data_IF_691660570069
#
_entry.id   IF_691660570069
#
_cell.length_a   1.000
_cell.length_b   1.000
_cell.length_c   1.000
_cell.angle_alpha   90.00
_cell.angle_beta   90.00
_cell.angle_gamma   90.00
#
_symmetry.space_group_name_H-M   'P 1'
#
loop_
_entity.id
_entity.type
_entity.pdbx_description
1 polymer ?
#
# COMPACT_ATOMS: atom_id res chain seq x y z
N UNK A 1 10.01 -9.02 30.78
CA UNK A 1 9.24 -9.27 30.50
C UNK A 1 8.05 -9.15 29.79
N UNK A 2 7.50 -7.08 29.93
CA UNK A 2 6.26 -7.27 29.28
C UNK A 2 6.62 -6.46 27.41
N UNK A 3 8.31 -6.23 27.40
CA UNK A 3 8.81 -6.35 26.48
C UNK A 3 8.48 -7.47 25.16
N UNK A 4 8.56 -8.24 25.77
CA UNK A 4 8.63 -9.66 24.96
C UNK A 4 7.21 -10.10 24.78
N UNK A 5 6.25 -9.72 25.60
CA UNK A 5 4.90 -9.50 25.20
C UNK A 5 4.68 -8.61 23.80
N UNK A 6 4.64 -7.99 23.98
CA UNK A 6 4.46 -6.83 23.04
C UNK A 6 4.81 -7.27 21.69
N UNK A 7 6.61 -7.79 21.39
CA UNK A 7 7.25 -8.36 20.51
C UNK A 7 6.67 -9.51 19.50
N UNK A 8 5.86 -10.54 20.45
CA UNK A 8 5.01 -11.44 19.74
C UNK A 8 3.36 -10.43 19.32
N UNK A 9 3.14 -10.28 20.11
CA UNK A 9 1.90 -9.84 19.84
C UNK A 9 2.22 -9.21 18.28
N UNK A 10 3.24 -8.02 18.08
CA UNK A 10 3.30 -7.44 16.91
C UNK A 10 4.16 -8.54 15.87
N UNK A 11 4.72 -9.48 16.03
CA UNK A 11 5.31 -10.61 15.14
C UNK A 11 3.86 -11.26 14.45
N UNK A 12 2.62 -12.06 15.68
CA UNK A 12 1.63 -12.47 14.78
C UNK A 12 0.74 -11.72 14.04
N UNK A 13 0.29 -10.52 14.13
CA UNK A 13 -0.60 -9.82 13.59
C UNK A 13 -0.16 -8.32 12.92
N UNK A 14 1.00 -8.15 12.44
CA UNK A 14 1.37 -7.00 11.84
C UNK A 14 0.59 -5.79 11.33
N UNK A 15 0.20 -6.96 10.19
CA UNK A 15 -1.07 -5.93 9.17
C UNK A 15 -1.95 -5.45 9.92
N UNK A 16 -2.45 -6.38 11.07
CA UNK A 16 -3.94 -5.68 11.66
C UNK A 16 -3.42 -4.17 12.27
N UNK A 17 -2.54 -4.59 12.94
CA UNK A 17 -1.84 -3.33 13.81
C UNK A 17 -1.82 -2.34 13.03
N UNK A 18 -1.08 -2.42 11.87
CA UNK A 18 -0.79 -1.32 10.89
C UNK A 18 -2.21 -1.27 10.12
N UNK A 19 -2.90 -1.58 10.04
CA UNK A 19 -4.13 -1.20 9.77
C UNK A 19 -4.75 -0.18 10.36
N UNK A 20 -4.80 -0.82 11.38
CA UNK A 20 -5.94 0.18 12.23
C UNK A 20 -5.09 1.23 12.71
N UNK A 21 -3.86 1.40 13.19
CA UNK A 21 -3.67 3.07 13.12
C UNK A 21 -3.16 3.67 11.90
N UNK A 22 -3.34 3.28 10.63
CA UNK A 22 -3.76 4.01 9.41
C UNK A 22 -5.40 4.43 9.25
N UNK A 23 -5.97 3.58 9.58
CA UNK A 23 -7.43 3.89 9.58
C UNK A 23 -7.59 5.01 10.45
N UNK A 24 -7.01 4.86 11.67
CA UNK A 24 -7.54 5.75 12.83
C UNK A 24 -6.57 7.51 12.18
N UNK A 25 -5.72 7.07 11.06
CA UNK A 25 -4.89 8.73 11.54
C UNK A 25 -6.00 9.10 9.69
N UNK A 26 -6.17 8.17 8.91
CA UNK A 26 -7.21 8.39 8.24
C UNK A 26 -8.54 9.08 8.34
N UNK A 27 -9.50 8.68 9.66
CA UNK A 27 -9.97 9.04 9.88
C UNK A 27 -10.54 10.17 11.12
N UNK A 28 -9.33 10.51 10.84
CA UNK A 28 -8.64 12.10 12.15
C UNK A 28 -8.70 13.06 10.95
N UNK A 29 -7.73 12.75 9.70
CA UNK A 29 -7.63 13.45 8.49
C UNK A 29 -9.23 14.19 8.18
N UNK A 30 -10.05 12.81 7.99
CA UNK A 30 -11.48 13.44 7.50
C UNK A 30 -12.03 14.31 8.23
N UNK A 31 -11.91 13.91 9.68
CA UNK A 31 -13.16 14.57 10.30
C UNK A 31 -12.17 16.01 10.43
N UNK A 32 -10.82 16.62 10.74
CA UNK A 32 -10.39 17.98 10.70
C UNK A 32 -10.42 18.79 9.52
N UNK A 33 -10.25 18.13 7.86
CA UNK A 33 -10.24 18.48 6.83
C UNK A 33 -11.17 19.07 5.98
N UNK A 34 -12.15 17.53 6.64
CA UNK A 34 -13.93 17.44 5.79
C UNK A 34 -13.38 16.14 4.67
N UNK A 35 -14.49 15.39 4.84
CA UNK A 35 -14.87 14.20 3.66
C UNK A 35 -14.25 14.03 2.62
N UNK A 36 -14.65 15.40 1.71
CA UNK A 36 -14.48 15.74 0.66
C UNK A 36 -13.06 15.86 0.14
N UNK A 37 -12.60 16.49 1.09
CA UNK A 37 -11.00 16.74 1.05
C UNK A 37 -10.10 15.45 1.38
N UNK A 38 -10.21 14.55 2.36
CA UNK A 38 -9.75 13.27 2.41
C UNK A 38 -10.04 12.48 1.41
N UNK A 39 -10.96 12.24 0.50
CA UNK A 39 -11.47 11.70 -0.70
C UNK A 39 -10.56 11.97 -1.72
N UNK A 40 -10.24 13.49 -1.64
CA UNK A 40 -9.41 13.78 -2.82
C UNK A 40 -8.29 13.48 -2.77
N UNK A 41 -7.56 13.90 -1.37
CA UNK A 41 -6.59 13.22 -1.30
C UNK A 41 -6.04 11.64 -0.98
N UNK A 42 -6.74 10.64 -0.99
CA UNK A 42 -6.55 9.29 -0.88
C UNK A 42 -6.76 8.99 -2.64
N UNK A 43 -7.50 9.97 -3.52
CA UNK A 43 -7.90 9.52 -4.56
C UNK A 43 -6.11 10.09 -5.66
N UNK A 44 -5.63 11.13 -5.06
CA UNK A 44 -4.32 11.39 -5.82
C UNK A 44 -3.34 10.34 -5.10
N UNK A 45 -3.10 9.70 -3.81
CA UNK A 45 -2.43 8.82 -3.26
C UNK A 45 -2.65 7.63 -4.64
N UNK A 46 -3.94 7.25 -4.15
CA UNK A 46 -4.03 5.94 -5.31
C UNK A 46 -3.27 6.17 -6.71
N UNK A 47 -3.44 7.54 -7.54
CA UNK A 47 -3.58 7.80 -8.78
C UNK A 47 -1.92 7.69 -8.73
N UNK A 48 -1.12 8.02 -7.53
CA UNK A 48 0.17 8.57 -7.32
C UNK A 48 0.92 7.44 -7.31
N UNK A 49 0.74 6.56 -6.50
CA UNK A 49 0.72 4.58 -6.34
C UNK A 49 0.69 4.43 -7.52
N UNK A 50 -0.27 4.23 -7.92
CA UNK A 50 -0.34 3.58 -9.67
C UNK A 50 0.36 3.98 -10.56
N UNK A 51 0.42 5.19 -11.18
CA UNK A 51 1.78 5.67 -11.82
C UNK A 51 3.21 5.49 -11.23
N UNK A 52 3.45 5.86 -9.85
CA UNK A 52 4.59 5.35 -9.02
C UNK A 52 5.33 3.87 -9.53
N UNK A 53 4.10 3.18 -9.28
CA UNK A 53 4.14 1.61 -8.98
C UNK A 53 4.49 1.14 -10.67
N UNK A 54 3.83 1.67 -12.03
CA UNK A 54 3.77 1.43 -13.49
C UNK A 54 5.37 2.38 -13.55
N UNK A 55 6.17 3.25 -12.93
CA UNK A 55 7.20 3.44 -13.23
C UNK A 55 8.36 2.60 -12.91
N UNK A 56 8.07 2.17 -11.72
CA UNK A 56 8.93 1.89 -10.64
C UNK A 56 8.92 0.04 -11.60
N UNK A 57 7.94 -0.16 -11.72
CA UNK A 57 7.97 -1.79 -12.21
C UNK A 57 8.48 -1.45 -13.70
N UNK A 58 9.59 -1.21 -14.00
CA UNK A 58 10.50 -1.13 -14.99
C UNK A 58 11.50 -2.37 -15.43
N UNK A 59 11.28 -2.76 -14.36
CA UNK A 59 11.80 -4.09 -14.07
C UNK A 59 11.19 -5.31 -14.07
N UNK A 60 9.77 -5.12 -13.54
CA UNK A 60 9.03 -6.13 -12.95
C UNK A 60 7.84 -6.27 -14.18
N UNK A 61 7.25 -5.22 -15.00
CA UNK A 61 5.94 -5.13 -16.26
C UNK A 61 6.98 -6.37 -17.27
N UNK A 62 8.38 -5.91 -17.52
CA UNK A 62 9.29 -7.01 -18.95
C UNK A 62 8.78 -8.05 -18.23
N UNK A 63 9.45 -8.64 -17.17
CA UNK A 63 9.58 -9.95 -16.79
C UNK A 63 7.56 -10.61 -17.08
N UNK A 64 6.94 -9.60 -16.61
CA UNK A 64 5.29 -10.01 -16.11
C UNK A 64 4.96 -10.34 -18.12
N UNK A 65 5.39 -9.38 -18.88
CA UNK A 65 5.18 -9.17 -20.42
C UNK A 65 6.16 -10.49 -21.14
N UNK A 66 7.14 -10.79 -20.48
CA UNK A 66 8.22 -12.00 -21.18
C UNK A 66 7.43 -13.26 -21.03
N UNK A 67 6.81 -13.16 -19.94
CA UNK A 67 6.35 -15.11 -19.29
C UNK A 67 4.73 -14.76 -19.86
N UNK A 68 4.34 -13.62 -20.80
CA UNK A 68 2.98 -13.73 -21.24
C UNK A 68 3.26 -13.89 -22.87
N UNK A 69 4.70 -13.30 -23.33
CA UNK A 69 4.90 -13.48 -24.91
C UNK A 69 5.36 -14.81 -25.00
N UNK A 70 4.57 -15.84 -25.82
CA UNK A 70 5.38 -17.38 -26.23
C UNK A 70 6.78 -17.18 -26.66
N UNK A 71 7.56 -17.82 -26.56
CA UNK A 71 8.57 -18.04 -27.56
C UNK A 71 8.65 -18.43 -28.50
N UNK A 72 7.70 -17.97 -29.09
CA UNK A 72 7.64 -18.61 -30.41
C UNK A 72 8.35 -17.59 -32.05
N UNK A 73 9.12 -16.39 -31.38
CA UNK A 73 10.17 -15.78 -32.55
C UNK A 73 11.04 -16.13 -31.91
N UNK A 74 11.85 -17.64 -32.33
CA UNK A 74 13.44 -17.77 -32.19
C UNK A 74 13.89 -18.96 -33.03
#
# INVERSE_FOLDING_TARGET
>A
MWKEVLLNIFHNNRGKFIGAIVGFILAIFILTIGFLKALFIAICVFIGYYIGKKIDNKESIVETIQKILPDEWK
#
